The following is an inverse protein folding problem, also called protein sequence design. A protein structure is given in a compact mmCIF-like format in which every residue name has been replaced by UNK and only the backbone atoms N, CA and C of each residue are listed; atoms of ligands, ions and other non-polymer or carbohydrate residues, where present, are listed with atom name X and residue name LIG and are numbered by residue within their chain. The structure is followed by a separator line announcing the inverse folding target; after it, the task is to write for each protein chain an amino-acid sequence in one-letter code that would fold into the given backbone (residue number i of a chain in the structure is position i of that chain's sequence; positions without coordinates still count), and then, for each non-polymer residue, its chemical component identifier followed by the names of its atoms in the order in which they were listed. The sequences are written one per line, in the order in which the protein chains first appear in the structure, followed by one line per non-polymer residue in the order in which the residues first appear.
data_IF_637205559650
#
_entry.id   IF_637205559650
#
_cell.length_a   1.000
_cell.length_b   1.000
_cell.length_c   1.000
_cell.angle_alpha   90.00
_cell.angle_beta   90.00
_cell.angle_gamma   90.00
#
_symmetry.space_group_name_H-M   'P 1'
#
loop_
_entity.id
_entity.type
_entity.pdbx_description
1 polymer ?
#
# COMPACT_ATOMS: atom_id res chain seq x y z
N UNK A 1 12.01 15.32 25.49
CA UNK A 1 10.92 16.16 25.04
C UNK A 1 9.98 15.08 24.42
N UNK A 2 8.80 14.41 25.32
CA UNK A 2 8.06 13.43 24.68
C UNK A 2 7.02 14.27 23.98
N UNK A 3 6.53 15.19 22.90
CA UNK A 3 5.51 15.30 22.95
C UNK A 3 4.17 14.27 23.19
N UNK A 4 3.22 14.97 24.00
CA UNK A 4 1.71 14.64 25.10
C UNK A 4 1.13 13.82 23.53
N UNK A 5 1.54 14.41 22.35
CA UNK A 5 0.33 13.67 21.23
C UNK A 5 0.47 12.66 20.57
N UNK A 6 1.96 12.19 20.88
CA UNK A 6 2.55 10.95 20.43
C UNK A 6 1.61 9.87 20.56
N UNK A 7 1.18 8.89 19.95
CA UNK A 7 0.39 7.40 20.15
C UNK A 7 1.75 6.55 20.63
N UNK A 8 2.09 6.16 21.44
CA UNK A 8 3.44 4.86 21.02
C UNK A 8 3.28 3.63 20.88
N UNK A 9 2.12 3.29 20.79
CA UNK A 9 1.69 2.14 20.84
C UNK A 9 1.44 1.75 19.00
N UNK A 10 1.66 2.78 18.38
CA UNK A 10 1.07 3.35 16.95
C UNK A 10 2.73 2.95 16.06
N UNK A 11 3.30 3.49 16.85
CA UNK A 11 4.79 3.64 16.42
C UNK A 11 5.70 2.51 16.27
N UNK A 12 4.89 1.68 17.73
CA UNK A 12 5.79 0.40 18.25
C UNK A 12 5.22 -1.05 17.28
N UNK A 13 3.29 -0.85 16.90
CA UNK A 13 2.99 -1.38 15.53
C UNK A 13 3.30 -1.53 14.57
N UNK A 14 3.74 0.11 13.16
CA UNK A 14 4.37 0.09 12.43
C UNK A 14 5.69 -0.10 12.35
N UNK A 15 6.21 -0.14 13.71
CA UNK A 15 8.12 -0.64 13.57
C UNK A 15 8.56 -2.11 13.65
N UNK A 16 7.03 -3.55 14.14
CA UNK A 16 6.68 -4.52 14.09
C UNK A 16 6.82 -5.07 12.91
N UNK A 17 5.42 -4.34 12.06
CA UNK A 17 5.19 -4.08 10.92
C UNK A 17 6.55 -4.27 9.84
N UNK A 18 7.14 -3.25 9.56
CA UNK A 18 8.70 -2.95 8.76
C UNK A 18 9.31 -4.37 8.97
N UNK A 19 9.66 -4.76 10.61
CA UNK A 19 10.25 -5.63 10.54
C UNK A 19 10.17 -7.53 10.01
N UNK A 20 8.64 -7.52 9.95
CA UNK A 20 8.08 -8.48 9.42
C UNK A 20 8.02 -8.81 7.86
N UNK A 21 7.74 -7.17 7.30
CA UNK A 21 7.98 -7.45 5.76
C UNK A 21 9.41 -7.55 5.32
N UNK A 22 10.24 -7.08 5.64
CA UNK A 22 11.86 -7.10 5.92
C UNK A 22 12.61 -8.51 5.99
N UNK A 23 11.61 -9.01 7.09
CA UNK A 23 11.75 -10.51 7.31
C UNK A 23 11.61 -11.53 6.33
N UNK A 24 10.06 -11.13 5.60
CA UNK A 24 9.72 -11.84 4.37
C UNK A 24 10.62 -11.81 3.39
N UNK A 25 10.68 -10.73 2.88
CA UNK A 25 11.42 -9.94 1.96
C UNK A 25 13.00 -11.23 2.01
N UNK A 26 13.96 -11.13 3.20
CA UNK A 26 14.79 -11.81 3.09
C UNK A 26 14.97 -13.05 2.97
N UNK A 27 13.77 -13.93 4.00
CA UNK A 27 13.63 -15.25 3.80
C UNK A 27 12.85 -15.74 2.55
N UNK A 28 12.27 -15.44 1.72
CA UNK A 28 11.75 -15.52 0.82
C UNK A 28 12.49 -15.74 -0.37
N UNK A 29 13.61 -14.66 -0.43
CA UNK A 29 14.43 -14.56 -1.66
C UNK A 29 15.52 -15.79 -1.57
N UNK A 30 16.22 -15.84 -0.16
CA UNK A 30 16.72 -16.81 0.29
C UNK A 30 16.21 -18.16 -0.12
N UNK A 31 14.80 -18.29 0.43
CA UNK A 31 14.72 -19.59 0.17
C UNK A 31 14.69 -20.48 -1.32
N UNK A 32 13.94 -19.27 -1.79
CA UNK A 32 13.76 -19.78 -3.33
C UNK A 32 14.97 -19.81 -3.96
N UNK A 33 16.62 -19.34 -3.74
CA UNK A 33 17.28 -20.15 -3.66
C UNK A 33 18.60 -20.99 -3.23
N UNK A 34 17.73 -21.61 -2.07
CA UNK A 34 18.30 -22.47 -1.44
C UNK A 34 17.37 -23.79 -1.29
N UNK A 35 16.64 -23.59 -2.13
CA UNK A 35 15.63 -25.05 -2.65
C UNK A 35 14.91 -25.32 -1.15
N UNK A 36 14.71 -24.60 -0.29
CA UNK A 36 14.01 -25.27 1.49
C UNK A 36 13.27 -23.96 2.10
N UNK A 37 12.62 -24.65 2.57
CA UNK A 37 11.57 -24.32 3.95
C UNK A 37 11.92 -23.88 5.19
N UNK A 38 12.80 -23.14 5.64
CA UNK A 38 13.21 -22.88 7.03
C UNK A 38 11.95 -22.62 7.58
N UNK A 39 12.26 -22.39 9.50
CA UNK A 39 11.58 -22.05 10.58
C UNK A 39 10.74 -20.76 10.26
N UNK A 40 11.75 -19.98 9.63
CA UNK A 40 11.07 -18.35 9.50
C UNK A 40 10.09 -18.41 8.26
N UNK A 41 9.76 -19.42 7.40
CA UNK A 41 8.59 -19.66 6.36
C UNK A 41 7.29 -19.53 6.66
N UNK A 42 7.43 -20.38 8.22
CA UNK A 42 6.09 -20.49 9.46
C UNK A 42 5.57 -19.24 10.00
N UNK A 43 6.94 -18.39 10.65
CA UNK A 43 6.66 -17.54 10.96
C UNK A 43 6.34 -16.28 10.11
N UNK A 44 6.20 -15.71 8.60
CA UNK A 44 5.95 -15.24 7.96
C UNK A 44 4.68 -15.87 7.47
N UNK A 45 4.17 -17.47 7.16
CA UNK A 45 2.54 -17.48 6.81
C UNK A 45 1.86 -17.03 8.07
N UNK A 46 2.53 -17.03 8.81
CA UNK A 46 1.43 -16.68 10.09
C UNK A 46 1.32 -14.87 10.07
N UNK A 47 2.48 -14.28 9.93
CA UNK A 47 2.66 -12.59 10.01
C UNK A 47 1.82 -12.22 8.70
N UNK A 48 1.66 -13.24 7.31
CA UNK A 48 1.21 -12.53 6.35
C UNK A 48 0.30 -11.94 6.20
N UNK A 49 -0.85 -12.49 6.82
CA UNK A 49 -2.39 -11.81 6.86
C UNK A 49 -2.62 -10.33 7.87
N UNK A 50 -1.58 -10.81 8.41
CA UNK A 50 -1.47 -9.06 9.28
C UNK A 50 -1.02 -7.66 9.36
N UNK A 51 0.22 -7.96 8.13
CA UNK A 51 1.12 -7.05 8.20
C UNK A 51 -0.03 -5.88 7.12
N UNK A 52 -0.20 -6.69 6.45
CA UNK A 52 -0.95 -5.69 5.05
C UNK A 52 -2.40 -4.91 5.62
N UNK A 53 -3.05 -5.65 6.68
CA UNK A 53 -4.00 -5.12 6.98
C UNK A 53 -3.67 -3.98 8.00
N UNK A 54 -2.83 -4.10 8.75
CA UNK A 54 -2.45 -3.11 10.04
C UNK A 54 -2.20 -1.80 9.42
N UNK A 55 -1.12 -1.93 8.59
CA UNK A 55 -0.10 -0.28 7.38
C UNK A 55 -1.62 -0.17 7.09
N UNK A 56 -2.62 -0.98 6.49
CA UNK A 56 -3.54 0.42 5.74
C UNK A 56 -4.54 0.92 7.20
N UNK A 57 -5.04 0.30 8.14
CA UNK A 57 -5.70 0.72 9.20
C UNK A 57 -5.02 1.72 10.08
N UNK A 58 -4.14 1.60 10.41
CA UNK A 58 -3.11 2.67 10.90
C UNK A 58 -2.71 3.76 9.81
N UNK A 59 -2.44 3.35 8.54
CA UNK A 59 -2.69 4.95 7.56
C UNK A 59 -4.06 5.53 7.18
N UNK A 60 -4.98 4.88 7.64
CA UNK A 60 -6.70 5.43 8.06
C UNK A 60 -6.67 6.26 9.11
N UNK A 61 -6.23 6.03 10.34
CA UNK A 61 -6.46 6.64 11.41
C UNK A 61 -5.30 7.51 11.24
N UNK A 62 -4.15 7.71 10.90
CA UNK A 62 -4.02 9.36 10.32
C UNK A 62 -4.36 10.17 9.46
N UNK A 63 -5.49 9.47 8.71
CA UNK A 63 -6.18 10.21 7.40
C UNK A 63 -7.36 10.82 8.31
N UNK A 64 -8.07 10.37 9.08
CA UNK A 64 -8.92 11.29 9.66
C UNK A 64 -8.31 12.66 10.90
N UNK A 65 -7.18 12.42 11.01
CA UNK A 65 -6.63 13.62 11.74
C UNK A 65 -6.41 14.38 10.70
N UNK A 66 -6.16 14.52 9.13
CA UNK A 66 -5.76 15.28 8.39
C UNK A 66 -6.85 15.45 7.51
N UNK A 67 -8.03 14.82 7.56
CA UNK A 67 -9.14 15.03 6.27
C UNK A 67 -9.94 16.38 6.40
N UNK A 68 -9.65 17.35 7.63
CA UNK A 68 -10.27 18.70 7.81
C UNK A 68 -9.50 19.48 7.03
N UNK A 69 -8.54 19.05 6.36
CA UNK A 69 -7.53 20.23 5.80
C UNK A 69 -8.11 20.42 4.75
N UNK A 70 -8.06 21.75 3.68
CA UNK A 70 -7.73 22.17 2.57
C UNK A 70 -7.62 21.33 1.69
N UNK A 71 -8.37 21.33 0.34
CA UNK A 71 -8.08 20.11 -1.06
C UNK A 71 -6.50 20.29 -1.20
N UNK A 72 -6.12 21.44 -1.35
CA UNK A 72 -5.33 21.55 -1.86
C UNK A 72 -3.90 21.18 -1.23
N UNK A 73 -3.98 21.09 0.04
CA UNK A 73 -2.97 21.06 1.10
C UNK A 73 -3.14 19.44 1.51
N UNK A 74 -4.12 18.92 1.45
CA UNK A 74 -4.24 18.06 1.65
C UNK A 74 -3.66 16.62 0.51
N UNK A 75 -3.76 16.77 -0.83
CA UNK A 75 -3.27 16.65 -2.06
C UNK A 75 -1.72 16.65 -2.10
N UNK A 76 -1.71 17.65 -2.11
CA UNK A 76 -0.43 18.37 -1.96
C UNK A 76 0.92 17.43 -1.30
N UNK A 77 0.55 17.62 -0.06
CA UNK A 77 1.34 16.77 1.37
C UNK A 77 1.28 15.55 1.64
N UNK A 78 0.24 14.96 0.68
CA UNK A 78 0.21 13.42 1.28
C UNK A 78 0.41 12.86 -0.38
N UNK A 79 -0.99 12.90 -1.04
CA UNK A 79 -0.66 12.07 -2.41
C UNK A 79 0.28 12.39 -3.31
N UNK A 80 0.70 13.82 -3.68
CA UNK A 80 1.58 13.77 -4.43
C UNK A 80 2.86 13.29 -3.77
N UNK A 81 3.36 13.42 -2.38
CA UNK A 81 4.58 13.07 -1.90
C UNK A 81 4.46 11.52 -1.72
N UNK A 82 3.19 10.98 -1.76
CA UNK A 82 3.61 9.16 -2.33
C UNK A 82 3.59 9.11 -3.85
N UNK A 83 3.06 9.88 -4.50
CA UNK A 83 3.26 9.68 -5.88
C UNK A 83 4.64 10.48 -6.65
N UNK A 84 5.01 11.01 -5.65
CA UNK A 84 6.52 11.57 -6.25
C UNK A 84 7.29 10.44 -5.78
N UNK A 85 7.12 9.47 -4.78
CA UNK A 85 8.13 7.93 -4.04
C UNK A 85 7.36 7.20 -4.84
N UNK A 86 6.54 7.04 -5.10
CA UNK A 86 6.53 5.97 -6.09
C UNK A 86 7.14 5.97 -7.54
N UNK A 87 6.57 7.08 -7.81
CA UNK A 87 7.03 7.34 -9.88
C UNK A 87 8.69 7.31 -9.62
N UNK A 88 9.35 8.31 -8.18
CA UNK A 88 10.99 8.13 -8.74
C UNK A 88 11.37 6.67 -8.78
N UNK A 89 10.99 5.60 -7.46
CA UNK A 89 11.42 4.33 -7.00
C UNK A 89 10.83 3.64 -8.46
N UNK A 90 9.85 3.26 -8.75
CA UNK A 90 9.28 2.77 -10.13
C UNK A 90 10.19 3.06 -11.19
N UNK A 91 10.61 3.91 -11.31
CA UNK A 91 11.94 4.71 -12.57
C UNK A 91 12.94 4.40 -12.32
N UNK A 92 13.39 4.17 -10.96
CA UNK A 92 14.93 3.28 -10.76
C UNK A 92 15.00 2.12 -10.87
N UNK A 93 13.81 1.13 -10.45
CA UNK A 93 13.73 -0.13 -10.36
C UNK A 93 13.42 -0.73 -11.91
N UNK A 94 12.16 0.11 -12.32
CA UNK A 94 12.51 -0.45 -14.13
C UNK A 94 13.78 -0.07 -14.88
N UNK A 95 14.31 0.99 -14.51
CA UNK A 95 15.39 1.61 -15.20
C UNK A 95 17.04 0.63 -14.64
N UNK A 96 16.89 0.17 -13.89
CA UNK A 96 17.90 -0.58 -13.09
C UNK A 96 17.33 -2.38 -14.06
N UNK A 97 16.08 -2.71 -13.83
CA UNK A 97 16.18 -4.22 -13.70
C UNK A 97 15.90 -4.66 -15.60
N UNK A 98 15.19 -3.74 -16.83
CA UNK A 98 14.81 -3.59 -17.33
C UNK A 98 15.41 -3.12 -18.68
N UNK A 99 15.91 -1.71 -18.38
CA UNK A 99 17.18 -1.18 -19.38
C UNK A 99 18.40 -1.33 -18.93
N UNK A 100 18.98 -1.59 -17.78
CA UNK A 100 20.09 -1.98 -17.71
C UNK A 100 20.54 -3.46 -17.58
N UNK A 101 19.66 -4.44 -16.93
CA UNK A 101 20.22 -5.94 -16.91
C UNK A 101 19.67 -6.46 -17.90
N UNK A 102 18.32 -6.13 -18.34
CA UNK A 102 17.52 -6.80 -19.31
C UNK A 102 17.87 -6.39 -20.90
N UNK A 103 18.64 -5.22 -20.83
CA UNK A 103 18.95 -4.35 -22.28
C UNK A 103 17.44 -3.81 -22.78
N UNK A 104 16.63 -4.14 -22.56
CA UNK A 104 15.27 -3.54 -23.64
C UNK A 104 14.63 -1.98 -23.04
N UNK A 105 14.98 -1.30 -23.94
CA UNK A 105 14.53 -0.19 -23.65
C UNK A 105 13.03 0.13 -24.04
N UNK A 106 12.51 -0.72 -24.94
CA UNK A 106 11.23 -0.36 -25.28
C UNK A 106 10.48 -1.37 -24.45
N UNK A 107 10.86 -2.64 -23.65
CA UNK A 107 9.98 -2.92 -22.39
C UNK A 107 10.21 -1.81 -21.25
N UNK A 108 10.97 -1.45 -20.96
CA UNK A 108 11.05 -0.19 -20.03
C UNK A 108 10.17 0.84 -20.56
N UNK A 109 10.09 1.82 -21.53
CA UNK A 109 8.82 2.37 -21.91
C UNK A 109 7.35 1.74 -21.58
N UNK A 110 7.43 0.95 -22.13
CA UNK A 110 5.71 0.24 -21.31
C UNK A 110 5.55 -0.33 -20.37
N UNK A 111 6.29 -0.41 -19.65
CA UNK A 111 6.49 -1.14 -18.19
C UNK A 111 6.74 -0.17 -17.21
N UNK A 112 6.89 1.34 -17.95
CA UNK A 112 6.96 2.76 -17.41
C UNK A 112 5.62 3.27 -17.70
N UNK A 113 5.29 2.98 -18.58
CA UNK A 113 3.69 2.98 -18.74
C UNK A 113 2.77 2.49 -18.11
N UNK A 114 2.59 1.44 -18.26
CA UNK A 114 1.97 0.58 -17.00
C UNK A 114 2.27 0.99 -15.62
N UNK A 115 2.77 1.19 -15.45
CA UNK A 115 3.82 1.84 -14.18
C UNK A 115 2.33 2.78 -13.58
N UNK A 116 1.92 3.61 -14.37
CA UNK A 116 1.12 4.63 -13.87
C UNK A 116 -0.22 4.18 -13.70
N UNK A 117 -0.89 3.14 -14.61
CA UNK A 117 -2.00 2.11 -14.40
C UNK A 117 -2.10 1.07 -13.66
N UNK A 118 -1.10 0.81 -13.60
CA UNK A 118 -1.04 -0.99 -12.31
C UNK A 118 0.02 -0.61 -11.38
N UNK A 119 -0.09 -0.63 -10.52
CA UNK A 119 1.02 -0.58 -8.94
C UNK A 119 2.22 -1.14 -9.08
N UNK A 120 3.49 -1.41 -9.33
CA UNK A 120 4.91 -1.93 -10.02
C UNK A 120 5.60 -2.75 -8.49
N UNK A 121 5.27 -3.87 -8.37
CA UNK A 121 6.05 -4.95 -7.26
C UNK A 121 5.39 -4.56 -6.10
N UNK A 122 6.72 -4.29 -5.18
CA UNK A 122 6.09 -3.86 -3.91
C UNK A 122 5.80 -2.29 -3.45
N UNK A 123 6.10 -1.56 -4.82
CA UNK A 123 6.00 0.13 -4.10
C UNK A 123 3.94 0.01 -4.55
N UNK A 124 3.50 -1.28 -4.78
CA UNK A 124 1.75 -1.29 -4.76
C UNK A 124 1.20 -0.83 -3.86
N UNK A 125 1.61 -0.65 -2.33
CA UNK A 125 1.07 -0.47 -1.19
C UNK A 125 1.46 1.55 -0.94
N UNK A 126 1.92 1.89 -1.46
CA UNK A 126 2.64 3.29 -1.33
C UNK A 126 1.46 3.95 -2.81
N UNK A 127 1.43 3.03 -3.95
CA UNK A 127 -0.30 3.54 -4.98
C UNK A 127 -1.24 3.70 -4.24
N UNK A 128 -1.24 2.73 -3.69
CA UNK A 128 -2.90 2.47 -2.70
C UNK A 128 -3.30 3.08 -1.97
N UNK A 129 -2.52 4.10 -0.82
CA UNK A 129 -2.22 4.70 0.15
C UNK A 129 -2.66 6.09 -0.71
N UNK A 130 -2.46 6.34 -1.80
CA UNK A 130 -2.64 7.78 -2.43
C UNK A 130 -4.01 7.31 -3.13
N UNK A 131 -4.47 5.95 -3.75
CA UNK A 131 -5.77 5.81 -4.40
C UNK A 131 -6.84 6.16 -3.42
N UNK A 132 -6.90 5.73 -1.69
CA UNK A 132 -7.32 5.45 -1.06
C UNK A 132 -7.79 6.96 -0.38
N UNK A 133 -6.19 7.64 -0.26
CA UNK A 133 -6.61 8.65 0.46
C UNK A 133 -7.51 9.58 -0.59
N UNK A 134 -7.51 9.43 -2.09
CA UNK A 134 -8.37 10.40 -3.07
C UNK A 134 -9.92 9.70 -2.70
N UNK A 135 -10.02 8.15 -2.81
CA UNK A 135 -11.62 7.67 -2.98
C UNK A 135 -11.92 8.24 -1.37
N UNK A 136 -11.72 8.18 -0.28
CA UNK A 136 -12.26 8.77 0.90
C UNK A 136 -12.44 9.94 0.67
N UNK A 137 -11.38 10.64 0.26
CA UNK A 137 -11.81 12.76 0.18
C UNK A 137 -12.98 12.74 -0.74
N UNK A 138 -13.03 12.15 -1.92
CA UNK A 138 -14.15 12.04 -2.74
C UNK A 138 -15.57 11.68 -1.90
N UNK A 139 -15.49 10.59 -1.59
CA UNK A 139 -16.78 10.30 -0.65
C UNK A 139 -17.44 11.39 0.19
N UNK A 140 -16.20 11.68 1.18
CA UNK A 140 -16.57 12.64 1.80
C UNK A 140 -17.11 14.19 1.03
N UNK A 141 -16.64 14.40 0.07
CA UNK A 141 -17.18 15.78 -0.92
C UNK A 141 -18.65 15.62 -1.71
N UNK A 142 -18.87 13.79 -1.89
CA UNK A 142 -20.31 13.69 -2.24
C UNK A 142 -21.12 13.29 -0.94
N UNK A 143 -20.25 13.93 0.58
CA UNK A 143 -21.46 13.32 1.45
C UNK A 143 -21.58 12.39 1.47
N UNK A 144 -21.42 11.27 1.08
CA UNK A 144 -21.81 9.73 1.32
C UNK A 144 -21.85 9.67 2.88
N UNK A 145 -22.81 8.52 3.25
CA UNK A 145 -22.97 8.04 4.66
C UNK A 145 -22.20 7.00 4.77
N UNK A 146 -21.48 7.22 5.88
CA UNK A 146 -20.20 6.12 6.60
C UNK A 146 -20.80 4.99 6.01
N UNK A 147 -22.00 4.35 6.95
CA UNK A 147 -22.68 3.04 6.79
C UNK A 147 -22.87 2.34 5.63
N UNK A 148 -22.89 3.44 4.52
CA UNK A 148 -22.73 3.03 2.80
C UNK A 148 -21.53 2.58 2.36
N UNK A 149 -21.11 3.02 2.70
CA UNK A 149 -19.10 3.02 2.22
C UNK A 149 -18.23 1.98 3.02
N UNK A 150 -18.91 1.94 4.48
CA UNK A 150 -18.68 0.50 5.48
C UNK A 150 -19.22 -0.67 4.47
N UNK A 151 -20.60 -0.69 4.22
CA UNK A 151 -21.29 -2.06 3.84
C UNK A 151 -20.83 -2.17 2.37
N UNK A 152 -20.67 -1.60 1.61
CA UNK A 152 -20.31 -1.39 0.27
C UNK A 152 -18.68 -1.92 0.16
N UNK A 153 -17.66 -1.29 1.24
CA UNK A 153 -16.39 -1.81 1.38
C UNK A 153 -16.14 -3.46 2.02
N UNK A 154 -17.09 -3.75 2.72
CA UNK A 154 -17.03 -5.23 3.59
C UNK A 154 -17.45 -5.84 2.32
N UNK A 155 -18.66 -5.75 1.46
CA UNK A 155 -19.09 -6.55 0.66
C UNK A 155 -18.07 -6.49 -0.54
N UNK A 156 -17.36 -5.76 -1.21
CA UNK A 156 -15.73 -5.55 -1.72
C UNK A 156 -14.99 -6.36 -1.16
N UNK A 157 -15.05 -6.62 -0.18
CA UNK A 157 -13.98 -7.70 0.34
C UNK A 157 -14.32 -9.24 0.50
N UNK A 158 -15.73 -9.26 0.55
CA UNK A 158 -16.47 -10.49 0.91
C UNK A 158 -16.16 -10.72 -0.32
N UNK A 159 -17.28 -10.26 -1.60
CA UNK A 159 -17.02 -10.58 -2.58
C UNK A 159 -15.55 -11.39 -3.47
N UNK A 160 -14.56 -10.36 -2.83
CA UNK A 160 -13.08 -10.99 -3.16
C UNK A 160 -12.92 -11.20 -4.95
N UNK A 161 -13.42 -9.97 -5.56
CA UNK A 161 -13.96 -10.24 -7.37
C UNK A 161 -12.03 -10.46 -7.64
N UNK A 162 -11.54 -11.34 -8.56
CA UNK A 162 -10.56 -11.57 -9.17
C UNK A 162 -10.64 -10.30 -10.61
N UNK A 163 -10.51 -9.19 -10.78
CA UNK A 163 -10.22 -8.49 -11.87
C UNK A 163 -8.65 -8.64 -11.93
N UNK A 164 -8.55 -8.26 -13.78
CA UNK A 164 -7.17 -8.21 -14.59
C UNK A 164 -6.64 -7.34 -13.82
N UNK A 165 -7.00 -6.24 -13.35
CA UNK A 165 -6.06 -5.33 -12.36
C UNK A 165 -5.85 -5.73 -11.20
N UNK A 166 -4.67 -5.79 -11.16
CA UNK A 166 -4.33 -5.68 -9.31
C UNK A 166 -4.38 -4.91 -8.78
N UNK A 167 -4.14 -3.67 -9.77
CA UNK A 167 -4.60 -2.35 -8.55
C UNK A 167 -6.02 -2.48 -7.71
N UNK A 168 -7.32 -3.31 -8.56
CA UNK A 168 -8.70 -3.28 -8.09
C UNK A 168 -8.40 -4.65 -7.32
N UNK A 169 -7.95 -5.63 -7.58
CA UNK A 169 -7.85 -6.60 -6.44
C UNK A 169 -7.74 -6.03 -5.06
N UNK A 170 -6.72 -5.35 -5.17
CA UNK A 170 -5.67 -4.94 -3.98
C UNK A 170 -7.02 -3.40 -3.12
N UNK A 171 -7.37 -2.50 -4.32
CA UNK A 171 -8.39 -2.03 -3.75
C UNK A 171 -9.50 -2.58 -2.95
N UNK A 172 -10.30 -3.86 -3.73
CA UNK A 172 -11.40 -4.91 -3.17
C UNK A 172 -11.04 -5.22 -1.82
N UNK A 173 -9.82 -5.84 -1.58
CA UNK A 173 -9.29 -6.59 -0.49
C UNK A 173 -8.82 -5.67 0.49
N UNK A 174 -8.54 -4.48 0.52
CA UNK A 174 -7.62 -3.92 1.62
C UNK A 174 -8.43 -2.40 1.92
N UNK A 175 -9.71 -1.91 1.00
CA UNK A 175 -10.28 -0.29 0.75
C UNK A 175 -11.03 -0.37 2.38
N UNK A 176 -11.55 -1.37 2.93
CA UNK A 176 -12.15 -1.52 4.32
C UNK A 176 -11.51 -1.22 5.44
N UNK A 177 -10.16 -1.91 5.53
CA UNK A 177 -9.31 -1.82 6.91
C UNK A 177 -8.70 -0.21 6.62
N UNK A 178 -8.82 0.64 5.55
CA UNK A 178 -7.97 1.53 5.13
C UNK A 178 -9.03 2.86 5.52
N UNK A 179 -10.44 2.35 5.69
CA UNK A 179 -11.68 2.84 5.89
C UNK A 179 -12.41 2.97 7.45
N UNK A 180 -12.29 1.98 7.89
CA UNK A 180 -12.36 1.73 9.49
C UNK A 180 -11.49 2.32 10.64
N UNK A 181 -9.75 2.51 10.16
CA UNK A 181 -8.86 3.38 10.57
C UNK A 181 -9.35 4.39 10.82
#
# INVERSE_FOLDING_TARGET
MSNPNRMPWVDTAKGLSIILVVMMYSAYNTGEYTGGVGFLHYVIGFATPFRMPEFFLISGLFLSQVIDRPWRRYVDRRVVHYLYFYVLWAIISIGLKIGIFSRDPAGMLHDLAMAVVQPYGVLWFIYMLAVFGVVIRVLREFKVPHWIVILAAAALQMWAPKPDSYALEQFAAYFVFFYLG
#
